data_IF_179714743234
#
_entry.id   IF_179714743234
#
_cell.length_a   1.000
_cell.length_b   1.000
_cell.length_c   1.000
_cell.angle_alpha   90.00
_cell.angle_beta   90.00
_cell.angle_gamma   90.00
#
_symmetry.space_group_name_H-M   'P 1'
#
loop_
_entity.id
_entity.type
_entity.pdbx_description
1 polymer ?
#
# COMPACT_ATOMS: atom_id res chain seq x y z
N UNK A 1 -5.56 1.81 -35.37
CA UNK A 1 -5.19 -0.08 -35.06
C UNK A 1 -3.95 0.20 -34.34
N UNK A 2 -3.64 0.36 -33.38
CA UNK A 2 -2.57 0.21 -32.14
C UNK A 2 -2.74 -0.58 -31.02
N UNK A 3 -2.10 -1.91 -31.13
CA UNK A 3 -2.16 -3.12 -30.07
C UNK A 3 -1.38 -2.80 -28.85
N UNK A 4 -2.46 -2.39 -28.03
CA UNK A 4 -2.14 -2.73 -26.66
C UNK A 4 -1.45 -3.90 -25.73
N UNK A 5 -0.14 -3.70 -26.03
CA UNK A 5 0.46 -4.75 -25.22
C UNK A 5 0.60 -4.93 -23.65
N UNK A 6 0.10 -6.05 -23.23
CA UNK A 6 -0.33 -6.30 -21.97
C UNK A 6 1.11 -7.01 -21.50
N UNK A 7 2.34 -6.55 -21.63
CA UNK A 7 3.72 -6.91 -20.99
C UNK A 7 3.22 -7.47 -19.59
N UNK A 8 3.16 -9.10 -20.15
CA UNK A 8 3.38 -10.34 -19.03
C UNK A 8 4.52 -9.59 -18.25
N UNK A 9 4.87 -9.01 -17.00
CA UNK A 9 5.95 -9.26 -16.33
C UNK A 9 5.73 -10.64 -15.55
N UNK A 10 6.04 -11.73 -16.15
CA UNK A 10 6.42 -12.89 -14.94
C UNK A 10 5.23 -13.01 -14.21
N UNK A 11 4.24 -13.02 -14.68
CA UNK A 11 2.90 -13.78 -13.35
C UNK A 11 3.08 -15.16 -13.54
N UNK A 12 3.59 -15.63 -12.36
CA UNK A 12 3.46 -16.98 -12.57
C UNK A 12 2.15 -17.69 -12.46
N UNK A 13 1.48 -18.12 -14.07
CA UNK A 13 0.06 -18.48 -13.91
C UNK A 13 -0.14 -19.12 -13.51
N UNK A 14 0.23 -20.38 -11.92
CA UNK A 14 -0.39 -21.08 -11.06
C UNK A 14 -1.14 -20.31 -10.31
N UNK A 15 -0.45 -18.94 -9.90
CA UNK A 15 -0.87 -18.05 -8.58
C UNK A 15 -1.78 -17.30 -9.47
N UNK A 16 -1.68 -16.86 -10.40
CA UNK A 16 -2.77 -16.04 -11.19
C UNK A 16 -4.28 -17.03 -11.32
N UNK A 17 -3.74 -18.11 -11.57
CA UNK A 17 -4.90 -19.16 -11.72
C UNK A 17 -5.94 -19.16 -10.42
N UNK A 18 -5.09 -18.94 -9.37
CA UNK A 18 -5.79 -19.52 -7.93
C UNK A 18 -6.04 -17.86 -7.22
N UNK A 19 -5.81 -16.68 -7.92
CA UNK A 19 -6.50 -15.65 -7.32
C UNK A 19 -7.35 -15.18 -8.68
N UNK A 20 -7.34 -15.59 -9.73
CA UNK A 20 -8.51 -15.40 -10.39
C UNK A 20 -9.82 -16.92 -10.63
N UNK A 21 -9.61 -17.72 -9.66
CA UNK A 21 -10.66 -19.06 -9.20
C UNK A 21 -11.31 -18.08 -7.87
N UNK A 22 -11.23 -17.22 -7.01
CA UNK A 22 -12.07 -16.40 -6.15
C UNK A 22 -12.65 -15.25 -7.09
N UNK A 23 -14.16 -15.10 -7.26
CA UNK A 23 -14.63 -14.27 -7.95
C UNK A 23 -14.49 -12.65 -7.40
N UNK A 24 -14.62 -12.43 -6.27
CA UNK A 24 -13.72 -10.99 -5.38
C UNK A 24 -12.63 -10.63 -6.00
N UNK A 25 -11.79 -11.86 -5.80
CA UNK A 25 -10.09 -12.04 -6.13
C UNK A 25 -10.06 -11.11 -7.39
N UNK A 26 -10.98 -12.15 -8.59
CA UNK A 26 -10.44 -12.00 -9.83
C UNK A 26 -11.27 -10.15 -10.63
N UNK A 27 -12.25 -9.82 -9.64
CA UNK A 27 -12.68 -8.57 -10.34
C UNK A 27 -11.46 -7.37 -9.19
N UNK A 28 -10.94 -7.98 -8.23
CA UNK A 28 -10.19 -6.96 -7.84
C UNK A 28 -8.45 -6.46 -9.04
N UNK A 29 -8.36 -8.11 -9.27
CA UNK A 29 -7.22 -7.83 -10.09
C UNK A 29 -7.52 -7.31 -11.34
N UNK A 30 -8.79 -7.78 -12.19
CA UNK A 30 -9.01 -7.21 -13.41
C UNK A 30 -9.68 -5.87 -13.32
N UNK A 31 -9.81 -5.56 -12.58
CA UNK A 31 -10.27 -3.84 -12.25
C UNK A 31 -8.97 -2.93 -12.20
N UNK A 32 -8.20 -3.79 -11.49
CA UNK A 32 -6.69 -3.20 -11.29
C UNK A 32 -5.71 -2.65 -12.11
N UNK A 33 -6.07 -3.99 -13.69
CA UNK A 33 -5.67 -4.09 -14.80
C UNK A 33 -6.18 -3.43 -15.83
N UNK A 34 -7.18 -3.31 -15.48
CA UNK A 34 -8.53 -1.93 -16.35
C UNK A 34 -7.82 -1.04 -16.00
N UNK A 35 -7.51 -0.33 -14.94
CA UNK A 35 -6.47 1.02 -15.18
C UNK A 35 -5.15 1.28 -15.19
N UNK A 36 -4.31 0.09 -16.37
CA UNK A 36 -3.28 0.34 -17.05
C UNK A 36 -1.89 0.03 -15.33
N UNK A 37 -2.89 -0.40 -14.37
CA UNK A 37 -1.87 -0.67 -13.29
C UNK A 37 -0.82 -2.13 -13.73
N UNK A 38 0.55 -2.27 -12.74
CA UNK A 38 0.72 -3.49 -13.19
C UNK A 38 0.92 -4.24 -11.55
N UNK A 39 0.51 -5.14 -11.95
CA UNK A 39 0.53 -6.45 -10.81
C UNK A 39 1.41 -7.38 -10.58
N UNK A 40 1.91 -6.98 -9.56
CA UNK A 40 3.45 -7.81 -8.88
C UNK A 40 3.09 -8.97 -8.17
N UNK A 41 3.11 -10.07 -8.72
CA UNK A 41 2.86 -11.39 -6.95
C UNK A 41 4.31 -12.38 -6.79
N UNK A 42 4.80 -11.75 -5.57
CA UNK A 42 5.63 -12.08 -4.87
C UNK A 42 5.74 -13.45 -4.22
N UNK A 43 6.27 -14.70 -4.97
CA UNK A 43 6.44 -15.81 -4.77
C UNK A 43 7.40 -16.70 -3.95
N UNK A 44 7.10 -17.90 -3.51
CA UNK A 44 8.23 -18.35 -2.64
C UNK A 44 8.33 -18.24 -1.68
N UNK A 45 7.45 -17.01 -0.68
CA UNK A 45 7.66 -17.15 0.69
C UNK A 45 6.46 -18.26 1.59
N UNK A 46 6.40 -18.58 2.36
CA UNK A 46 5.66 -19.13 3.72
C UNK A 46 4.32 -18.31 3.70
N UNK A 47 2.86 -18.61 4.11
CA UNK A 47 2.21 -18.18 4.05
C UNK A 47 2.10 -17.15 5.21
N UNK A 48 2.78 -17.73 6.58
CA UNK A 48 2.79 -16.45 7.61
C UNK A 48 3.91 -15.62 7.68
N UNK A 49 4.62 -15.36 6.30
CA UNK A 49 5.12 -13.96 5.91
C UNK A 49 4.41 -13.15 5.02
N UNK A 50 3.25 -13.49 4.93
CA UNK A 50 2.56 -13.00 3.79
C UNK A 50 2.01 -11.68 3.97
N UNK A 51 1.44 -10.96 5.65
CA UNK A 51 1.71 -10.16 5.87
C UNK A 51 2.62 -8.84 5.97
N UNK A 52 3.43 -9.20 6.12
CA UNK A 52 4.89 -8.56 6.38
C UNK A 52 5.26 -8.11 4.75
N UNK A 53 5.45 -9.28 3.95
CA UNK A 53 5.98 -8.98 2.47
C UNK A 53 4.98 -8.06 2.10
N UNK A 54 3.38 -7.87 2.00
CA UNK A 54 2.84 -7.14 1.81
C UNK A 54 3.02 -5.76 2.29
N UNK A 55 3.44 -5.59 3.37
CA UNK A 55 4.02 -4.61 4.04
C UNK A 55 5.28 -3.79 3.49
N UNK A 56 6.50 -4.70 3.37
CA UNK A 56 8.04 -4.39 2.95
C UNK A 56 7.94 -4.39 1.58
N UNK A 57 7.67 -5.03 0.92
CA UNK A 57 7.46 -5.40 -0.49
C UNK A 57 7.31 -4.47 -1.02
N UNK A 58 6.36 -3.15 -1.00
CA UNK A 58 6.30 -2.05 -1.89
C UNK A 58 7.39 -1.19 -1.64
N UNK A 59 8.61 -1.04 -0.61
CA UNK A 59 9.98 -0.64 -0.83
C UNK A 59 10.51 -0.64 -2.24
N UNK A 60 10.16 -2.26 -2.41
CA UNK A 60 11.26 -2.93 -3.24
C UNK A 60 10.57 -2.94 -4.97
N UNK A 61 9.38 -1.77 -4.78
CA UNK A 61 8.70 -1.86 -6.34
C UNK A 61 9.15 -1.56 -7.87
N UNK A 62 10.70 -0.77 -7.46
CA UNK A 62 11.46 -0.50 -8.51
C UNK A 62 12.27 -1.42 -8.44
N UNK A 63 12.64 -2.54 -7.94
CA UNK A 63 13.15 -3.68 -8.46
C UNK A 63 12.94 -4.70 -8.91
N UNK A 64 11.59 -4.77 -8.72
CA UNK A 64 10.61 -5.85 -9.53
C UNK A 64 10.53 -5.55 -11.09
N UNK A 65 10.77 -5.59 -12.01
CA UNK A 65 10.53 -5.92 -13.46
C UNK A 65 9.76 -5.17 -14.46
N UNK A 66 10.50 -4.70 -15.72
CA UNK A 66 10.74 -3.44 -15.79
C UNK A 66 9.47 -1.90 -15.49
N UNK A 67 9.46 -1.58 -14.28
CA UNK A 67 9.06 -0.49 -13.98
C UNK A 67 8.94 0.36 -14.82
N UNK A 68 7.66 0.58 -16.30
CA UNK A 68 7.53 1.40 -17.24
C UNK A 68 8.20 2.86 -17.09
N UNK A 69 8.50 3.57 -16.20
CA UNK A 69 8.56 5.05 -15.93
C UNK A 69 10.13 4.72 -16.16
N UNK A 70 10.32 6.04 -16.55
CA UNK A 70 11.73 6.61 -16.75
C UNK A 70 12.42 7.02 -15.75
N UNK A 71 13.70 6.81 -15.75
CA UNK A 71 14.57 7.01 -14.51
C UNK A 71 14.28 8.40 -13.52
N UNK A 72 13.46 9.27 -14.48
CA UNK A 72 13.54 10.53 -13.53
C UNK A 72 11.84 10.83 -13.30
N UNK A 73 10.71 9.26 -13.28
CA UNK A 73 9.75 9.57 -13.05
C UNK A 73 9.64 9.23 -11.60
N UNK A 74 8.73 10.30 -11.14
CA UNK A 74 8.24 10.01 -9.44
C UNK A 74 7.61 9.18 -9.16
N UNK A 75 8.02 8.27 -7.91
CA UNK A 75 7.36 7.07 -7.14
C UNK A 75 6.61 7.84 -6.10
N UNK A 76 5.61 7.49 -5.32
CA UNK A 76 5.09 8.04 -4.44
C UNK A 76 4.72 6.47 -3.76
N UNK A 77 4.92 6.13 -2.71
CA UNK A 77 4.65 4.77 -1.61
C UNK A 77 3.77 5.21 -0.90
N UNK A 78 2.82 4.59 -0.47
CA UNK A 78 1.62 4.95 -0.17
C UNK A 78 1.13 3.79 0.71
N UNK A 79 0.15 3.90 2.22
CA UNK A 79 -0.91 3.02 2.35
C UNK A 79 -2.00 2.79 1.38
N UNK A 80 -2.60 1.91 1.37
CA UNK A 80 -3.41 1.88 0.27
C UNK A 80 -4.81 2.38 0.46
N UNK A 81 -5.02 2.72 2.13
CA UNK A 81 -5.47 2.93 2.62
C UNK A 81 -5.83 4.90 2.47
N UNK A 82 -4.76 5.30 2.38
CA UNK A 82 -4.47 7.13 2.30
C UNK A 82 -4.56 7.31 0.82
N UNK A 83 -5.02 8.60 0.51
CA UNK A 83 -5.48 8.88 -0.76
C UNK A 83 -4.84 10.28 -0.67
N UNK A 84 -3.76 9.99 -2.00
CA UNK A 84 -3.57 11.49 -2.33
C UNK A 84 -4.51 12.79 -2.75
N UNK A 85 -4.60 14.10 -2.13
CA UNK A 85 -5.63 14.59 -2.45
C UNK A 85 -5.30 16.01 -3.06
N UNK A 86 -3.58 16.14 -2.88
CA UNK A 86 -3.29 17.38 -3.01
C UNK A 86 -1.86 17.22 -4.08
N UNK A 87 -1.86 16.74 -5.15
CA UNK A 87 -1.07 16.90 -5.80
C UNK A 87 0.54 17.11 -5.36
N UNK A 88 0.36 18.70 -5.70
CA UNK A 88 1.73 19.63 -5.36
C UNK A 88 2.67 19.41 -4.15
N UNK A 89 1.87 18.31 -3.07
CA UNK A 89 2.26 18.01 -1.42
C UNK A 89 3.55 16.61 -2.19
N UNK A 90 3.54 16.49 -3.04
CA UNK A 90 4.30 15.14 -4.03
C UNK A 90 4.98 15.09 -4.94
N UNK A 91 5.13 16.57 -5.45
CA UNK A 91 6.28 17.23 -6.02
C UNK A 91 7.62 17.25 -5.40
N UNK A 92 8.67 16.72 -6.33
CA UNK A 92 9.78 16.77 -5.82
C UNK A 92 10.56 18.68 -5.84
N UNK A 93 10.79 18.61 -4.10
CA UNK A 93 11.22 19.92 -4.48
C UNK A 93 12.36 20.30 -5.02
N UNK A 94 13.17 21.63 -6.27
CA UNK A 94 13.94 21.62 -7.23
C UNK A 94 15.29 22.00 -6.00
N UNK A 95 16.46 21.26 -6.02
CA UNK A 95 17.38 21.76 -5.61
C UNK A 95 18.07 20.10 -4.76
N UNK A 96 18.60 20.24 -4.14
CA UNK A 96 19.35 18.86 -3.25
C UNK A 96 18.79 17.86 -3.02
N UNK A 97 16.93 18.62 -2.74
CA UNK A 97 16.14 17.26 -2.08
C UNK A 97 15.95 16.25 -3.05
N UNK A 98 15.72 14.81 -2.99
CA UNK A 98 16.30 13.62 -3.41
C UNK A 98 14.67 12.80 -3.07
N UNK A 99 14.30 13.05 -1.71
CA UNK A 99 13.24 12.30 -0.86
C UNK A 99 12.37 13.45 0.10
N UNK A 100 11.35 12.81 -0.16
CA UNK A 100 9.87 13.96 0.45
C UNK A 100 9.29 12.61 1.92
N UNK A 101 9.43 12.59 2.75
CA UNK A 101 8.68 12.30 3.79
C UNK A 101 7.76 13.05 4.03
N UNK A 102 6.00 12.88 4.22
CA UNK A 102 5.34 12.94 4.43
C UNK A 102 4.65 12.52 5.91
N UNK A 103 4.13 13.43 6.60
CA UNK A 103 3.84 13.21 8.13
C UNK A 103 5.09 12.72 8.75
N UNK A 104 6.11 13.36 8.90
CA UNK A 104 7.75 12.69 9.06
C UNK A 104 7.66 13.15 10.74
N UNK A 105 6.77 13.66 11.10
CA UNK A 105 6.47 14.02 13.00
C UNK A 105 5.04 13.91 13.39
N UNK A 106 4.89 12.61 12.97
CA UNK A 106 3.55 11.75 13.60
C UNK A 106 4.14 11.02 14.32
N UNK A 107 5.31 10.37 14.47
CA UNK A 107 5.88 9.47 15.25
C UNK A 107 6.98 9.69 15.81
N UNK A 108 7.13 9.20 16.76
CA UNK A 108 8.39 9.09 17.67
C UNK A 108 9.92 8.81 17.57
N UNK A 109 10.79 7.94 18.34
CA UNK A 109 11.96 7.48 17.78
C UNK A 109 11.54 5.97 18.47
N UNK A 110 12.25 5.22 17.47
CA UNK A 110 12.52 3.59 17.92
C UNK A 110 14.22 3.92 17.93
N UNK A 111 14.35 2.61 18.65
CA UNK A 111 15.87 2.36 18.67
C UNK A 111 16.35 0.62 18.16
N UNK A 112 17.04 0.71 17.26
CA UNK A 112 17.80 -0.54 16.62
C UNK A 112 18.98 -0.35 16.72
N UNK A 113 19.70 -1.79 17.02
CA UNK A 113 21.36 -2.22 17.22
C UNK A 113 22.12 -0.73 18.10
N UNK A 114 21.41 -0.20 19.40
CA UNK A 114 22.26 0.50 20.25
C UNK A 114 21.40 2.07 19.24
N UNK A 115 21.17 2.17 17.95
CA UNK A 115 21.09 3.82 17.61
C UNK A 115 19.44 4.07 17.48
N UNK A 116 19.28 5.56 17.76
CA UNK A 116 17.78 5.92 17.59
C UNK A 116 17.56 6.13 16.06
N UNK A 117 16.40 5.98 15.78
CA UNK A 117 16.04 6.76 14.63
C UNK A 117 14.56 7.33 14.58
N UNK A 118 14.49 8.66 14.10
CA UNK A 118 12.94 8.74 13.71
C UNK A 118 12.10 7.46 13.19
N UNK A 119 10.96 7.19 13.60
CA UNK A 119 10.28 6.61 13.21
C UNK A 119 9.42 7.15 11.93
N UNK A 120 9.68 7.11 10.66
CA UNK A 120 8.85 7.67 9.68
C UNK A 120 7.76 6.55 9.18
N UNK A 121 6.54 7.66 9.46
CA UNK A 121 5.36 6.84 8.87
C UNK A 121 5.02 6.19 7.21
N UNK A 122 4.66 5.21 7.14
CA UNK A 122 4.46 4.81 5.48
C UNK A 122 3.31 5.23 5.03
N UNK A 123 3.00 6.47 5.36
CA UNK A 123 1.93 7.66 5.23
C UNK A 123 2.28 7.76 3.77
N UNK A 124 3.22 8.57 3.51
CA UNK A 124 3.68 8.85 1.82
C UNK A 124 5.18 9.20 2.11
N UNK A 125 5.94 8.77 0.57
CA UNK A 125 7.24 9.16 0.47
C UNK A 125 7.21 9.23 -0.81
N UNK A 126 8.32 9.66 -1.12
CA UNK A 126 8.24 10.50 -2.75
C UNK A 126 10.01 10.34 -3.07
N UNK A 127 10.31 9.91 -4.35
CA UNK A 127 11.58 9.90 -4.87
C UNK A 127 11.40 9.60 -6.39
N UNK A 128 12.63 10.23 -7.15
CA UNK A 128 12.12 9.89 -8.61
C UNK A 128 12.90 8.22 -8.87
N UNK A 129 12.86 7.27 -9.49
CA UNK A 129 12.95 5.99 -9.65
C UNK A 129 14.72 5.95 -9.57
N UNK A 130 15.62 7.16 -10.03
CA UNK A 130 17.04 6.58 -9.87
C UNK A 130 17.05 7.02 -8.31
N UNK A 131 16.42 7.73 -7.36
CA UNK A 131 16.44 7.34 -6.08
C UNK A 131 16.68 6.90 -5.44
N UNK A 132 15.25 6.38 -5.95
CA UNK A 132 14.97 4.83 -4.99
C UNK A 132 15.83 3.75 -5.00
N UNK A 133 16.31 3.22 -6.62
CA UNK A 133 17.15 2.74 -6.93
C UNK A 133 18.09 2.48 -6.26
N UNK A 134 19.28 3.72 -6.40
CA UNK A 134 20.36 4.24 -5.05
C UNK A 134 19.83 3.80 -3.59
N UNK A 135 19.09 4.60 -3.54
CA UNK A 135 18.15 4.10 -2.15
C UNK A 135 19.02 2.20 -1.26
N UNK A 136 18.03 1.47 -2.35
CA UNK A 136 17.92 0.09 -2.19
C UNK A 136 19.42 -0.69 -2.56
N UNK A 137 19.86 0.03 -3.13
CA UNK A 137 21.54 -0.54 -3.71
C UNK A 137 22.41 -0.25 -3.06
N UNK A 138 22.39 0.74 -2.10
CA UNK A 138 23.03 0.92 -0.64
C UNK A 138 23.13 -0.18 0.51
N UNK A 139 21.89 -0.59 0.33
CA UNK A 139 21.51 -2.02 1.73
C UNK A 139 21.49 -2.75 1.33
N UNK A 140 21.03 -3.72 0.14
CA UNK A 140 20.98 -4.87 -0.20
C UNK A 140 21.00 -4.62 -2.06
N UNK A 141 21.81 -6.10 -2.23
CA UNK A 141 20.83 -6.18 -3.78
C UNK A 141 20.04 -6.16 -4.80
N UNK A 142 19.14 -5.16 -5.52
CA UNK A 142 18.16 -5.62 -6.13
C UNK A 142 17.31 -6.51 -5.91
N UNK A 143 16.28 -7.03 -4.94
CA UNK A 143 15.68 -8.02 -4.82
C UNK A 143 14.87 -8.36 -6.11
N UNK A 144 14.72 -9.24 -6.18
CA UNK A 144 14.04 -10.18 -7.79
C UNK A 144 12.88 -11.41 -7.05
N UNK A 145 13.17 -11.41 -6.54
CA UNK A 145 11.23 -12.25 -5.57
C UNK A 145 11.34 -12.39 -4.29
N UNK A 146 10.57 -12.80 -3.71
CA UNK A 146 10.11 -12.52 -2.41
C UNK A 146 11.32 -12.74 -0.99
N UNK A 147 11.26 -14.46 -1.61
CA UNK A 147 12.87 -15.04 -0.60
C UNK A 147 13.73 -13.54 -0.39
N UNK A 148 14.44 -12.86 -1.67
CA UNK A 148 15.50 -12.34 -1.52
C UNK A 148 14.81 -11.03 -0.34
N UNK A 149 13.99 -10.55 -0.68
CA UNK A 149 13.03 -9.95 0.45
C UNK A 149 13.40 -9.90 2.03
N UNK A 150 12.72 -11.22 2.00
CA UNK A 150 13.04 -12.61 3.47
C UNK A 150 14.07 -11.97 3.87
N UNK A 151 14.94 -12.86 2.99
CA UNK A 151 16.48 -13.01 3.73
C UNK A 151 17.20 -11.77 4.31
N UNK A 152 17.02 -10.36 3.86
CA UNK A 152 17.21 -8.95 3.41
C UNK A 152 16.41 -8.48 4.96
N UNK A 153 15.27 -8.59 4.68
CA UNK A 153 14.45 -8.42 6.01
C UNK A 153 14.56 -9.53 7.34
N UNK A 154 15.47 -10.49 6.93
CA UNK A 154 15.97 -11.25 8.47
C UNK A 154 17.16 -10.81 8.60
N UNK A 155 18.28 -10.22 8.26
CA UNK A 155 19.88 -9.60 7.86
C UNK A 155 19.35 -8.40 8.96
N UNK A 156 18.21 -7.88 8.46
CA UNK A 156 18.23 -6.46 9.55
C UNK A 156 17.34 -6.52 10.64
N UNK A 157 16.45 -7.98 10.83
CA UNK A 157 15.60 -7.96 12.09
C UNK A 157 15.92 -9.16 12.62
N UNK A 158 16.42 -9.93 12.18
CA UNK A 158 16.52 -11.65 12.90
C UNK A 158 15.34 -12.35 12.70
N UNK A 159 15.27 -12.95 13.84
CA UNK A 159 13.89 -13.77 13.90
C UNK A 159 12.54 -13.17 13.71
N UNK A 160 12.44 -11.82 14.09
CA UNK A 160 11.47 -10.64 14.01
C UNK A 160 10.72 -10.93 12.63
N UNK A 161 11.75 -11.00 11.60
CA UNK A 161 11.16 -10.76 10.40
C UNK A 161 10.26 -12.61 9.85
N UNK A 162 10.50 -13.37 10.41
CA UNK A 162 10.02 -14.71 10.44
C UNK A 162 9.22 -15.07 11.21
N UNK A 163 8.68 -13.91 12.05
CA UNK A 163 7.34 -14.05 13.00
C UNK A 163 5.71 -13.90 12.19
N UNK A 164 4.97 -14.23 12.93
CA UNK A 164 3.10 -14.58 12.13
C UNK A 164 3.13 -12.71 12.87
N UNK A 165 3.20 -11.53 11.49
CA UNK A 165 3.23 -10.28 11.96
C UNK A 165 0.94 -9.95 12.81
N UNK A 166 1.32 -9.40 14.03
CA UNK A 166 0.31 -8.64 14.81
C UNK A 166 0.40 -7.60 14.26
N UNK A 167 -1.12 -7.18 13.77
CA UNK A 167 -1.19 -5.70 13.55
C UNK A 167 -1.30 -4.68 15.06
N UNK A 168 -0.62 -4.01 14.75
CA UNK A 168 -0.28 -3.35 15.98
C UNK A 168 0.70 -3.64 17.80
N UNK A 169 0.69 -5.03 17.30
CA UNK A 169 1.14 -6.01 18.45
C UNK A 169 2.85 -6.56 18.47
N UNK A 170 3.41 -6.56 17.33
CA UNK A 170 4.57 -6.59 17.86
C UNK A 170 5.51 -5.79 16.32
N UNK A 171 6.80 -5.95 16.09
CA UNK A 171 7.84 -4.93 15.42
C UNK A 171 7.43 -5.74 14.28
N UNK A 172 6.79 -7.01 13.45
CA UNK A 172 6.77 -7.26 12.49
C UNK A 172 5.44 -6.12 11.77
N UNK A 173 4.85 -5.86 12.52
CA UNK A 173 3.24 -4.37 12.02
C UNK A 173 4.75 -3.38 11.38
N UNK A 174 5.31 -2.65 11.59
CA UNK A 174 5.84 -1.43 12.01
C UNK A 174 7.38 -1.81 11.03
N UNK A 175 7.69 -2.84 10.31
CA UNK A 175 8.84 -3.64 9.96
C UNK A 175 9.39 -2.50 8.21
N UNK A 176 8.01 -2.17 7.77
CA UNK A 176 8.19 -1.10 6.35
C UNK A 176 8.71 0.10 7.23
N UNK A 177 7.93 0.85 8.31
CA UNK A 177 8.19 1.89 8.72
C UNK A 177 10.18 1.88 9.41
N UNK A 178 10.32 0.27 9.97
CA UNK A 178 11.64 1.01 10.58
C UNK A 178 12.53 1.00 9.66
N UNK A 179 12.54 0.14 8.23
CA UNK A 179 13.47 -0.19 7.16
C UNK A 179 13.38 0.99 6.42
N UNK A 180 12.05 2.04 6.21
CA UNK A 180 12.54 3.19 5.75
C UNK A 180 13.61 4.04 6.01
N UNK A 181 13.06 4.06 7.60
CA UNK A 181 13.46 5.20 8.62
C UNK A 181 14.92 4.95 8.89
N UNK A 182 15.17 3.58 8.42
CA UNK A 182 17.04 3.25 8.49
C UNK A 182 17.57 4.00 7.31
N UNK A 183 16.88 3.64 6.27
CA UNK A 183 17.13 3.79 4.94
C UNK A 183 17.47 5.34 4.72
N UNK A 184 16.47 6.48 5.22
CA UNK A 184 16.40 7.43 5.19
C UNK A 184 17.34 8.23 6.02
N UNK A 185 18.01 8.09 7.32
CA UNK A 185 18.78 8.05 7.88
C UNK A 185 20.22 8.36 7.49
N UNK A 186 20.64 6.72 6.66
CA UNK A 186 21.37 6.39 6.18
C UNK A 186 21.75 7.39 4.84
N UNK A 187 20.83 7.85 4.04
CA UNK A 187 21.08 8.43 2.97
C UNK A 187 21.11 9.63 3.77
N UNK A 188 20.78 10.34 4.43
CA UNK A 188 20.92 11.99 4.84
C UNK A 188 22.88 11.94 5.34
N UNK A 189 22.90 10.85 6.56
CA UNK A 189 24.35 10.73 6.50
C UNK A 189 25.41 10.95 5.43
N UNK A 190 24.61 10.37 4.26
CA UNK A 190 25.99 10.26 2.78
C UNK A 190 25.45 11.66 2.13
N UNK A 191 24.18 12.11 1.96
CA UNK A 191 24.57 13.26 0.97
C UNK A 191 24.10 14.49 1.00
N UNK A 192 24.21 14.31 2.91
CA UNK A 192 23.62 15.59 4.04
C UNK A 192 22.17 15.96 3.95
N UNK A 193 22.19 16.65 5.28
CA UNK A 193 20.86 16.77 6.08
C UNK A 193 19.82 17.26 5.08
N UNK A 194 20.15 17.95 3.89
CA UNK A 194 19.27 18.88 3.01
C UNK A 194 18.41 18.06 2.14
N UNK A 195 19.15 16.42 1.71
CA UNK A 195 18.98 15.63 0.93
C UNK A 195 17.70 14.87 0.95
N UNK A 196 16.83 15.40 2.20
CA UNK A 196 15.50 14.78 2.33
C UNK A 196 14.51 15.61 2.88
N UNK A 197 13.27 16.14 2.16
CA UNK A 197 12.54 16.97 3.08
C UNK A 197 11.81 16.23 3.97
N UNK A 198 11.45 17.12 5.13
CA UNK A 198 10.56 16.76 6.02
C UNK A 198 9.31 17.41 6.25
N UNK A 199 8.22 16.64 5.31
CA UNK A 199 6.89 17.56 5.26
C UNK A 199 5.81 17.21 6.81
N UNK A 200 5.97 18.51 7.52
CA UNK A 200 4.92 18.39 8.49
C UNK A 200 3.03 18.31 8.47
N UNK A 201 2.70 17.48 8.84
CA UNK A 201 1.15 17.54 8.79
C UNK A 201 0.62 18.07 10.36
N UNK A 202 -0.32 18.95 10.13
CA UNK A 202 -0.79 19.59 11.05
C UNK A 202 -2.43 18.17 11.35
N UNK A 203 -2.04 18.05 12.01
CA UNK A 203 -3.08 16.93 12.49
C UNK A 203 -4.72 17.36 12.75
N UNK A 204 -5.37 16.97 12.02
CA UNK A 204 -6.89 17.35 12.09
C UNK A 204 -7.49 18.79 10.89
N UNK A 205 -6.03 19.39 10.27
CA UNK A 205 -6.59 20.10 9.14
C UNK A 205 -5.99 19.21 7.61
N UNK A 206 -4.65 18.84 7.65
CA UNK A 206 -4.32 18.63 6.23
C UNK A 206 -4.73 16.90 5.91
N UNK A 207 -5.43 15.80 6.79
CA UNK A 207 -6.05 15.17 6.78
C UNK A 207 -7.37 14.64 6.72
N UNK A 208 -8.43 14.64 5.59
CA UNK A 208 -9.50 13.94 5.76
C UNK A 208 -9.50 12.49 6.46
N UNK A 209 -9.44 13.09 8.32
CA UNK A 209 -8.90 11.53 9.04
C UNK A 209 -10.74 10.42 9.40
N UNK A 210 -10.11 9.26 9.58
CA UNK A 210 -11.44 8.38 9.73
C UNK A 210 -12.16 8.53 10.59
N UNK A 211 -11.50 9.31 11.97
CA UNK A 211 -11.81 9.52 13.26
C UNK A 211 -12.58 11.14 13.12
N UNK A 212 -12.57 12.20 12.07
CA UNK A 212 -13.72 12.96 11.85
C UNK A 212 -14.11 12.92 10.26
N UNK A 213 -14.58 11.99 9.96
CA UNK A 213 -14.80 11.78 8.34
C UNK A 213 -16.21 12.98 7.95
N UNK A 214 -15.57 13.94 7.43
CA UNK A 214 -16.43 14.66 6.76
C UNK A 214 -16.00 15.93 5.70
N UNK A 215 -15.64 14.70 4.15
CA UNK A 215 -15.28 15.52 3.34
C UNK A 215 -16.33 16.75 2.83
N UNK A 216 -15.99 18.35 2.90
CA UNK A 216 -16.88 19.11 2.61
C UNK A 216 -16.09 19.88 1.52
N UNK A 217 -14.99 19.91 1.49
CA UNK A 217 -14.16 20.34 1.11
C UNK A 217 -12.82 19.42 0.73
N UNK A 218 -12.09 19.98 -0.34
CA UNK A 218 -10.61 19.39 -0.26
C UNK A 218 -9.64 20.93 -0.27
N UNK A 219 -9.95 21.87 0.39
CA UNK A 219 -9.15 23.07 0.70
C UNK A 219 -8.57 22.43 2.03
N UNK A 220 -7.09 22.67 1.74
CA UNK A 220 -6.15 22.59 2.96
C UNK A 220 -5.60 21.30 2.53
N UNK A 221 -6.64 20.29 2.69
CA UNK A 221 -6.54 18.93 2.83
C UNK A 221 -5.38 18.25 1.81
N UNK A 222 -4.41 17.53 2.55
CA UNK A 222 -3.15 16.67 1.36
C UNK A 222 -3.68 15.42 1.12
N UNK A 223 -4.12 14.71 2.20
CA UNK A 223 -4.73 13.11 1.57
C UNK A 223 -6.29 13.03 2.28
N UNK A 224 -6.55 12.08 2.00
CA UNK A 224 -7.50 11.15 2.92
C UNK A 224 -6.90 9.78 3.33
N UNK A 225 -7.52 9.58 4.55
CA UNK A 225 -7.59 8.34 5.40
C UNK A 225 -8.76 7.51 5.43
N UNK A 226 -9.06 6.77 3.99
CA UNK A 226 -10.12 5.65 3.82
C UNK A 226 -11.22 5.52 5.08
N UNK A 227 -12.61 5.78 4.90
CA UNK A 227 -13.38 4.47 5.84
C UNK A 227 -12.55 3.02 5.41
N UNK A 228 -12.66 2.33 6.71
CA UNK A 228 -12.60 0.94 7.04
C UNK A 228 -14.19 0.01 6.18
N UNK A 229 -13.88 -0.84 5.42
CA UNK A 229 -14.72 -1.47 4.92
C UNK A 229 -15.64 -0.73 3.71
N UNK A 230 -15.02 0.09 3.71
CA UNK A 230 -15.53 0.95 2.13
C UNK A 230 -16.75 0.65 1.48
N UNK A 231 -16.38 -0.40 1.02
CA UNK A 231 -17.61 -1.27 0.57
C UNK A 231 -19.18 -1.56 0.64
N UNK A 232 -19.28 -1.22 1.77
CA UNK A 232 -20.58 -1.43 2.68
C UNK A 232 -21.31 -0.19 2.37
N UNK A 233 -22.63 -0.48 2.01
CA UNK A 233 -23.73 0.70 1.44
C UNK A 233 -23.66 1.79 2.58
N UNK A 234 -24.18 1.44 3.76
CA UNK A 234 -23.77 2.39 4.95
C UNK A 234 -22.26 3.34 4.70
N UNK A 235 -21.52 2.38 4.60
CA UNK A 235 -19.48 3.56 4.22
C UNK A 235 -19.74 4.08 2.82
N UNK A 236 -19.95 3.67 2.22
CA UNK A 236 -19.94 3.79 1.20
C UNK A 236 -20.52 5.07 0.53
N UNK A 237 -22.02 5.30 0.98
CA UNK A 237 -22.82 6.73 0.92
C UNK A 237 -21.85 7.77 1.35
N UNK A 238 -21.01 7.22 3.02
CA UNK A 238 -20.07 8.64 3.53
C UNK A 238 -19.09 8.74 2.79
N UNK A 239 -18.08 8.16 1.60
CA UNK A 239 -16.92 7.90 0.50
C UNK A 239 -17.56 8.80 -0.24
N UNK A 240 -18.76 8.39 -1.19
CA UNK A 240 -19.37 9.59 -2.36
C UNK A 240 -18.92 10.83 -1.82
N UNK A 241 -18.96 11.54 -1.00
CA UNK A 241 -18.99 12.95 -1.29
C UNK A 241 -16.93 13.81 -1.55
N UNK A 242 -16.77 12.86 -0.82
CA UNK A 242 -14.70 12.45 -1.11
C UNK A 242 -14.54 12.61 -2.99
N UNK A 243 -15.19 11.09 -3.38
CA UNK A 243 -15.48 11.10 -4.67
C UNK A 243 -15.67 12.20 -5.76
N UNK A 244 -17.11 12.74 -5.29
CA UNK A 244 -17.66 13.72 -6.02
C UNK A 244 -16.48 15.30 -5.74
N UNK A 245 -15.82 15.44 -4.91
CA UNK A 245 -14.69 16.38 -4.29
C UNK A 245 -14.14 16.33 -4.91
N UNK A 246 -13.28 15.27 -5.27
CA UNK A 246 -12.05 14.71 -6.26
C UNK A 246 -12.56 14.74 -7.85
N UNK A 247 -13.32 13.91 -8.32
CA UNK A 247 -13.34 13.89 -9.75
C UNK A 247 -14.88 14.68 -10.48
N UNK A 248 -15.59 15.06 -9.31
CA UNK A 248 -17.07 15.27 -9.61
C UNK A 248 -18.19 14.16 -9.99
N UNK A 249 -19.45 14.26 -9.50
CA UNK A 249 -20.09 13.22 -9.57
C UNK A 249 -20.79 12.42 -11.08
N UNK A 250 -20.54 13.45 -11.96
CA UNK A 250 -20.68 12.97 -13.86
C UNK A 250 -19.52 12.39 -14.26
N UNK A 251 -18.21 12.58 -13.64
CA UNK A 251 -17.14 11.80 -14.31
C UNK A 251 -17.06 10.38 -14.87
N UNK A 252 -15.95 10.05 -15.55
CA UNK A 252 -15.92 8.81 -15.47
C UNK A 252 -15.27 7.57 -14.44
N UNK A 253 -14.87 8.39 -13.75
CA UNK A 253 -13.73 7.70 -12.30
C UNK A 253 -14.90 8.18 -11.42
N UNK A 254 -15.45 8.99 -11.17
CA UNK A 254 -17.15 8.53 -9.95
C UNK A 254 -17.96 7.40 -10.39
N UNK A 255 -18.06 7.37 -11.98
CA UNK A 255 -19.31 6.15 -12.00
C UNK A 255 -18.42 4.91 -12.13
N UNK A 256 -17.39 4.66 -12.05
CA UNK A 256 -16.03 3.40 -12.35
C UNK A 256 -15.98 2.99 -10.48
N UNK A 257 -16.22 4.00 -10.25
CA UNK A 257 -16.04 3.79 -8.92
C UNK A 257 -17.26 3.31 -8.09
N UNK A 258 -18.28 3.69 -8.28
CA UNK A 258 -19.67 3.29 -8.21
C UNK A 258 -20.18 2.26 -8.72
N UNK A 259 -19.29 1.66 -9.94
CA UNK A 259 -19.73 0.14 -10.92
C UNK A 259 -19.02 -0.70 -10.14
N UNK A 260 -17.89 -0.43 -9.91
CA UNK A 260 -16.74 -1.39 -9.38
C UNK A 260 -17.36 -1.95 -7.84
N UNK A 261 -17.88 -0.77 -7.04
CA UNK A 261 -18.34 -1.07 -5.41
C UNK A 261 -19.72 -2.41 -5.50
N UNK A 262 -20.46 -1.90 -6.23
CA UNK A 262 -21.55 -2.55 -6.43
C UNK A 262 -21.30 -3.94 -6.97
N UNK A 263 -20.74 -4.14 -7.70
CA UNK A 263 -19.99 -5.51 -8.55
C UNK A 263 -19.35 -6.02 -7.20
N UNK A 264 -18.64 -5.52 -6.45
CA UNK A 264 -17.87 -6.21 -5.11
C UNK A 264 -18.63 -6.94 -4.63
N UNK A 265 -19.54 -5.34 -4.33
CA UNK A 265 -20.87 -5.87 -3.00
C UNK A 265 -21.27 -7.51 -3.42
N UNK A 266 -21.67 -7.45 -4.68
CA UNK A 266 -22.64 -8.81 -5.21
C UNK A 266 -21.72 -9.95 -5.29
N UNK A 267 -20.39 -10.07 -5.67
CA UNK A 267 -19.84 -11.05 -5.45
C UNK A 267 -19.56 -11.28 -3.85
N UNK A 268 -19.08 -10.86 -2.98
CA UNK A 268 -19.14 -11.01 -1.68
C UNK A 268 -19.98 -11.27 -0.64
N UNK A 269 -21.61 -10.76 -1.42
CA UNK A 269 -22.70 -11.56 -0.69
C UNK A 269 -23.22 -12.99 -0.88
N UNK A 270 -23.26 -13.26 -2.41
CA UNK A 270 -23.51 -14.54 -2.45
C UNK A 270 -22.47 -15.78 -1.96
N UNK A 271 -21.34 -14.93 -1.39
CA UNK A 271 -20.11 -16.19 -0.26
C UNK A 271 -21.37 -16.39 1.23
N UNK A 272 -21.75 -15.27 1.60
CA UNK A 272 -22.07 -15.06 3.08
C UNK A 272 -23.50 -15.92 3.08
N UNK A 273 -24.17 -15.93 1.73
CA UNK A 273 -25.69 -16.63 2.00
C UNK A 273 -25.47 -18.40 0.94
N UNK A 274 -24.28 -18.69 0.85
CA UNK A 274 -23.86 -20.25 1.00
C UNK A 274 -23.36 -20.73 2.40
N UNK A 275 -22.59 -19.49 3.11
CA UNK A 275 -22.18 -20.12 4.43
C UNK A 275 -23.04 -20.37 5.53
N UNK A 276 -24.49 -19.43 5.25
CA UNK A 276 -25.67 -19.69 6.26
C UNK A 276 -26.64 -20.98 5.89
N UNK A 277 -26.18 -21.37 4.67
CA UNK A 277 -27.03 -22.33 4.06
C UNK A 277 -26.73 -23.96 4.71
N UNK A 278 -25.62 -24.24 5.24
CA UNK A 278 -24.69 -25.08 6.14
C UNK A 278 -24.89 -25.88 7.09
N UNK A 279 -25.50 -24.87 8.26
CA UNK A 279 -25.65 -25.78 9.75
C UNK A 279 -26.94 -25.59 9.61
N UNK A 280 -27.92 -26.34 9.13
CA UNK A 280 -29.28 -26.84 9.75
C UNK A 280 -29.36 -28.30 8.92
N UNK A 281 -29.28 -29.32 9.61
CA UNK A 281 -29.91 -30.68 10.04
C UNK A 281 -28.54 -31.96 10.79
N UNK A 282 -29.05 -31.44 11.93
CA UNK A 282 -28.32 -32.88 12.51
C UNK A 282 -29.27 -33.64 13.73
N UNK A 283 -29.65 -34.61 13.00
CA UNK A 283 -31.54 -34.62 14.03
C UNK A 283 -30.81 -35.31 15.24
N UNK A 284 -31.24 -35.16 15.78
CA UNK A 284 -30.88 -35.30 17.25
C UNK A 284 -31.38 -36.90 17.69
N UNK A 285 -30.78 -37.83 17.51
CA UNK A 285 -30.97 -39.11 18.51
C UNK A 285 -31.27 -39.31 19.49
N UNK A 286 -32.68 -39.69 20.11
CA UNK A 286 -33.18 -39.66 21.36
C UNK A 286 -32.06 -41.28 21.60
N UNK A 287 -31.27 -41.66 22.12
CA UNK A 287 -31.50 -42.75 22.84
C UNK A 287 -32.26 -43.38 24.04
N UNK A 288 -32.75 -44.23 23.85
CA UNK A 288 -33.57 -44.92 24.98
C UNK A 288 -32.07 -46.17 25.43
#
# INVERSE_FOLDING_TARGET
METHWVRECRIDRRRSTKWRSTPARNQILESTLEQGAIVVFLLGAPSVNSVMLSQVGRLFAVAFVPFNGSSDSVLVTSDADIWPVKAATYDLPSGRTSIVSINAFCCGYFRHNGTAYRLLPMSNFVANVTTWRKLIRRHTVLPSCARDILTYAESMFGATARNSVKKGGNVGWYMDQHMMSMWVDDWQRHFGNGSVAYVRRECGKDRIDRSRWAPRTLHGAIDAHLLLKSHEERTWKRVRPLLNLLYGNKSSEFRWCERYQRLFLKLISKKTSLTTKTTDAVPLLKKH
#
